data_IF_549380683443
#
_entry.id   IF_549380683443
#
_cell.length_a   1.000
_cell.length_b   1.000
_cell.length_c   1.000
_cell.angle_alpha   90.00
_cell.angle_beta   90.00
_cell.angle_gamma   90.00
#
_symmetry.space_group_name_H-M   'P 1'
#
loop_
_entity.id
_entity.type
_entity.pdbx_description
1 polymer ?
#
# COMPACT_ATOMS: atom_id res chain seq x y z
N UNK A 1 -16.74 -14.45 4.15
CA UNK A 1 -15.82 -14.65 4.98
C UNK A 1 -15.29 -13.91 6.42
N UNK A 2 -14.44 -14.30 7.38
CA UNK A 2 -14.35 -13.03 8.25
C UNK A 2 -12.59 -12.33 7.89
N UNK A 3 -12.73 -11.56 6.85
CA UNK A 3 -11.94 -11.53 6.55
C UNK A 3 -10.93 -9.87 7.62
N UNK A 4 -9.54 -9.94 7.56
CA UNK A 4 -8.73 -9.08 8.21
C UNK A 4 -9.12 -9.12 9.79
N UNK A 5 -9.38 -9.43 10.46
CA UNK A 5 -9.97 -9.75 11.94
C UNK A 5 -8.82 -8.27 12.19
N UNK A 6 -9.85 -7.42 13.42
CA UNK A 6 -8.80 -6.32 14.01
C UNK A 6 -8.89 -5.82 15.13
N UNK A 7 -10.13 -5.93 16.02
CA UNK A 7 -10.56 -5.83 17.37
C UNK A 7 -11.27 -6.71 17.83
N UNK A 8 -11.02 -7.11 19.29
CA UNK A 8 -11.90 -8.39 20.15
C UNK A 8 -12.32 -7.28 21.36
N UNK A 9 -13.29 -8.06 21.53
CA UNK A 9 -13.94 -7.90 23.01
C UNK A 9 -14.11 -9.00 23.56
N UNK A 10 -14.53 -9.21 25.09
CA UNK A 10 -15.24 -10.32 25.89
C UNK A 10 -16.57 -10.20 26.60
N UNK A 11 -17.38 -10.30 26.59
CA UNK A 11 -18.57 -10.25 27.18
C UNK A 11 -18.53 -9.99 28.67
N UNK A 12 -19.41 -9.59 29.59
CA UNK A 12 -19.14 -9.35 30.86
C UNK A 12 -18.98 -10.76 31.95
N UNK A 13 -19.46 -11.88 31.51
CA UNK A 13 -19.71 -12.98 31.74
C UNK A 13 -19.39 -14.04 31.08
N UNK A 14 -17.89 -13.75 30.08
CA UNK A 14 -16.84 -14.41 29.35
C UNK A 14 -17.51 -14.98 29.08
N UNK A 15 -18.71 -15.41 28.11
CA UNK A 15 -19.34 -16.91 27.57
C UNK A 15 -19.30 -16.04 26.03
N UNK A 16 -18.89 -15.03 25.79
CA UNK A 16 -18.86 -14.65 24.38
C UNK A 16 -17.79 -13.93 23.97
N UNK A 17 -16.96 -13.55 23.12
CA UNK A 17 -16.07 -13.14 22.67
C UNK A 17 -16.80 -12.37 21.56
N UNK A 18 -16.47 -11.28 21.12
CA UNK A 18 -17.28 -10.06 19.88
C UNK A 18 -16.06 -9.74 19.08
N UNK A 19 -15.87 -9.95 17.92
CA UNK A 19 -14.39 -9.45 16.88
C UNK A 19 -15.51 -8.90 16.06
N UNK A 20 -14.14 -7.66 15.52
CA UNK A 20 -14.36 -7.32 14.01
C UNK A 20 -13.55 -7.86 12.73
N UNK A 21 -13.90 -7.73 12.10
CA UNK A 21 -13.40 -7.97 10.53
C UNK A 21 -14.07 -7.23 9.20
N UNK A 22 -12.39 -5.99 9.34
CA UNK A 22 -12.67 -4.64 8.85
C UNK A 22 -12.57 -5.09 7.13
N UNK A 23 -12.19 -6.08 6.60
CA UNK A 23 -11.91 -5.81 5.09
C UNK A 23 -13.19 -6.85 4.53
N UNK A 24 -14.40 -7.30 5.88
CA UNK A 24 -15.45 -7.78 5.14
C UNK A 24 -16.77 -7.01 5.48
N UNK A 25 -16.48 -5.95 6.47
CA UNK A 25 -17.24 -5.38 7.07
C UNK A 25 -18.14 -5.82 8.11
N UNK A 26 -17.77 -6.85 8.76
CA UNK A 26 -18.74 -7.40 9.53
C UNK A 26 -18.12 -7.30 11.18
N UNK A 27 -19.21 -7.00 12.30
CA UNK A 27 -19.07 -7.95 13.47
C UNK A 27 -19.38 -9.31 13.61
N UNK A 28 -18.46 -10.12 14.72
CA UNK A 28 -19.16 -11.82 14.02
C UNK A 28 -19.07 -12.20 16.12
N UNK A 29 -19.47 -13.31 16.43
CA UNK A 29 -19.63 -13.62 17.92
C UNK A 29 -19.14 -14.78 18.27
N UNK A 30 -18.03 -15.62 19.37
CA UNK A 30 -17.50 -16.54 19.00
C UNK A 30 -17.56 -17.27 20.38
N UNK A 31 -17.63 -18.58 20.27
CA UNK A 31 -17.54 -19.61 21.51
C UNK A 31 -16.47 -19.30 22.35
N UNK A 32 -15.70 -19.09 23.08
CA UNK A 32 -14.35 -18.20 23.59
C UNK A 32 -13.90 -19.94 24.14
N UNK A 33 -14.95 -21.10 24.36
CA UNK A 33 -14.39 -22.53 24.67
C UNK A 33 -14.10 -23.25 23.64
N UNK A 34 -14.82 -23.22 22.57
CA UNK A 34 -14.53 -23.90 21.55
C UNK A 34 -14.25 -23.02 20.28
N UNK A 35 -13.72 -21.71 20.52
CA UNK A 35 -13.59 -20.67 18.81
C UNK A 35 -14.09 -21.17 18.18
N UNK A 36 -15.91 -21.78 18.15
CA UNK A 36 -16.77 -21.82 17.02
C UNK A 36 -17.40 -20.18 16.89
N UNK A 37 -17.49 -20.00 15.55
CA UNK A 37 -17.97 -18.76 15.59
C UNK A 37 -20.04 -18.75 16.03
N UNK A 38 -20.41 -18.47 16.66
CA UNK A 38 -21.74 -18.13 16.80
C UNK A 38 -22.72 -17.28 15.83
N UNK A 39 -22.17 -16.19 15.74
CA UNK A 39 -23.26 -15.34 14.91
C UNK A 39 -22.36 -14.31 14.36
N UNK A 40 -22.99 -13.50 13.15
CA UNK A 40 -22.18 -12.44 12.67
C UNK A 40 -23.56 -11.37 11.68
N UNK A 41 -22.75 -10.28 11.48
CA UNK A 41 -23.51 -9.37 10.92
C UNK A 41 -22.52 -7.78 10.72
N UNK A 42 -23.24 -7.89 9.10
CA UNK A 42 -23.03 -6.56 8.77
C UNK A 42 -22.77 -4.98 9.29
N UNK A 43 -22.07 -4.64 9.38
CA UNK A 43 -21.58 -3.25 9.96
C UNK A 43 -21.20 -2.21 8.88
N UNK A 44 -20.83 -1.06 9.00
CA UNK A 44 -20.33 0.42 8.37
C UNK A 44 -18.59 -0.28 7.89
N UNK A 45 -18.46 0.19 7.00
CA UNK A 45 -17.23 -0.14 6.27
C UNK A 45 -15.95 0.34 7.04
N UNK A 46 -15.01 -0.97 7.02
CA UNK A 46 -13.71 -1.04 7.98
C UNK A 46 -13.51 -1.04 9.47
N UNK A 47 -14.75 -1.80 10.27
CA UNK A 47 -14.68 -1.68 11.46
C UNK A 47 -13.65 -2.30 11.74
N UNK A 48 -13.25 -1.47 12.71
CA UNK A 48 -11.71 -1.30 13.56
C UNK A 48 -11.46 -1.17 14.97
N UNK A 49 -12.53 -0.62 15.40
CA UNK A 49 -12.55 -0.21 17.09
C UNK A 49 -14.05 -0.79 17.47
N UNK A 50 -14.20 -1.77 18.45
CA UNK A 50 -15.23 -1.78 19.15
C UNK A 50 -15.61 -1.67 21.04
N UNK A 51 -16.62 -1.39 21.31
CA UNK A 51 -16.56 -1.47 22.87
C UNK A 51 -17.74 -1.74 23.02
N UNK A 52 -18.10 -2.55 24.36
CA UNK A 52 -19.15 -3.16 24.93
C UNK A 52 -20.32 -2.15 25.63
N UNK A 53 -21.38 -1.93 25.68
CA UNK A 53 -22.23 -1.96 27.22
C UNK A 53 -23.34 -2.52 27.16
N UNK A 54 -23.00 -3.82 28.51
CA UNK A 54 -24.21 -4.61 28.50
C UNK A 54 -24.47 -5.41 26.69
N UNK A 55 -25.84 -5.50 26.70
CA UNK A 55 -26.07 -5.95 25.53
C UNK A 55 -25.77 -5.40 24.24
N UNK A 56 -24.77 -4.49 24.20
CA UNK A 56 -24.71 -3.47 22.95
C UNK A 56 -23.18 -4.20 22.81
N UNK A 57 -23.16 -3.95 21.27
CA UNK A 57 -21.92 -3.14 20.44
C UNK A 57 -21.68 -2.25 20.40
N UNK A 58 -20.66 -1.35 20.10
CA UNK A 58 -20.59 0.11 19.39
C UNK A 58 -19.16 -0.56 18.76
N UNK A 59 -19.27 -0.24 16.96
CA UNK A 59 -18.64 -0.56 16.25
C UNK A 59 -18.20 0.95 15.86
N UNK A 60 -16.71 1.08 15.93
CA UNK A 60 -16.36 2.26 14.93
C UNK A 60 -15.74 1.29 13.58
N UNK A 61 -16.77 2.00 12.46
CA UNK A 61 -16.38 1.85 11.21
C UNK A 61 -15.44 2.82 10.77
N UNK A 62 -13.88 2.67 10.27
CA UNK A 62 -13.02 3.88 10.20
C UNK A 62 -13.04 4.42 8.85
N UNK A 63 -13.98 3.56 7.61
CA UNK A 63 -13.16 4.07 6.78
C UNK A 63 -14.73 4.83 6.39
N UNK A 64 -16.22 4.26 6.70
CA UNK A 64 -17.50 5.01 6.72
C UNK A 64 -16.93 6.03 7.12
N UNK A 65 -16.34 6.35 8.74
CA UNK A 65 -16.84 7.26 9.47
C UNK A 65 -18.16 7.19 9.97
N UNK A 66 -18.50 6.13 10.67
CA UNK A 66 -19.97 5.83 11.17
C UNK A 66 -19.43 5.14 12.33
N UNK A 67 -20.36 4.90 13.65
CA UNK A 67 -20.42 4.37 14.50
C UNK A 67 -22.26 3.40 14.23
N UNK A 68 -21.81 1.90 14.56
CA UNK A 68 -23.22 0.52 14.40
C UNK A 68 -23.00 0.51 16.15
N UNK A 69 -24.38 1.04 16.66
CA UNK A 69 -24.74 0.27 17.95
C UNK A 69 -25.25 -1.21 17.02
N UNK A 70 -25.10 -2.34 17.71
CA UNK A 70 -25.39 -3.89 17.44
C UNK A 70 -26.14 -4.05 18.57
N UNK A 71 -26.95 -5.01 18.39
CA UNK A 71 -27.72 -5.56 19.80
C UNK A 71 -27.08 -7.01 19.70
N UNK A 72 -26.45 -7.48 20.81
CA UNK A 72 -25.72 -8.26 20.64
C UNK A 72 -26.72 -9.53 21.77
N UNK A 73 -28.14 -9.11 22.25
CA UNK A 73 -28.40 -10.24 23.08
C UNK A 73 -28.75 -11.69 22.52
N UNK A 74 -29.08 -12.01 21.27
CA UNK A 74 -28.86 -13.09 20.43
C UNK A 74 -27.81 -13.22 20.02
N UNK A 75 -27.07 -14.22 20.46
CA UNK A 75 -25.39 -13.82 20.25
C UNK A 75 -24.93 -14.54 18.63
N UNK A 76 -26.13 -15.46 18.94
CA UNK A 76 -26.37 -15.72 17.33
C UNK A 76 -27.06 -15.36 16.06
N UNK A 77 -27.27 -14.53 16.29
CA UNK A 77 -28.22 -13.30 15.35
C UNK A 77 -28.29 -11.90 15.93
N UNK A 78 -26.90 -11.35 15.88
CA UNK A 78 -26.24 -10.06 16.52
C UNK A 78 -27.14 -9.36 14.96
N UNK A 79 -27.80 -8.20 15.37
CA UNK A 79 -28.34 -7.09 14.55
C UNK A 79 -27.71 -5.79 14.98
N UNK A 80 -27.67 -5.17 14.07
CA UNK A 80 -27.57 -3.61 13.79
C UNK A 80 -28.76 -2.64 13.83
N UNK A 81 -28.89 -2.09 15.66
CA UNK A 81 -30.12 -1.23 15.88
C UNK A 81 -29.91 0.16 14.84
N UNK A 82 -28.93 1.17 14.96
CA UNK A 82 -28.92 1.86 14.57
C UNK A 82 -27.38 1.98 13.93
N UNK A 83 -27.08 3.12 13.11
CA UNK A 83 -25.64 3.74 12.64
C UNK A 83 -25.55 5.43 12.45
N UNK A 84 -24.76 5.83 13.00
CA UNK A 84 -24.76 7.02 13.54
C UNK A 84 -23.28 7.07 12.84
N UNK A 85 -23.74 8.45 11.25
CA UNK A 85 -22.88 8.98 10.90
C UNK A 85 -21.64 10.34 11.54
N UNK A 86 -21.00 10.32 11.79
CA UNK A 86 -19.92 11.10 11.65
C UNK A 86 -19.41 11.80 10.46
N UNK A 87 -19.23 13.42 11.01
CA UNK A 87 -18.65 14.73 10.33
C UNK A 87 -17.14 13.70 9.47
N UNK A 88 -17.41 13.82 8.31
CA UNK A 88 -15.87 12.95 7.24
C UNK A 88 -15.80 14.29 5.99
N UNK A 89 -14.75 15.23 6.48
CA UNK A 89 -14.11 16.08 4.94
C UNK A 89 -13.58 15.44 4.37
N UNK A 90 -13.63 14.16 4.18
CA UNK A 90 -12.83 13.69 3.01
C UNK A 90 -13.86 13.56 2.00
N UNK A 91 -12.76 14.16 0.65
CA UNK A 91 -13.99 14.44 -0.69
C UNK A 91 -14.42 12.79 -0.55
N UNK A 92 -15.81 12.67 -1.47
CA UNK A 92 -16.56 11.47 -1.54
C UNK A 92 -15.71 10.43 -2.39
N UNK A 93 -15.35 10.76 -3.29
CA UNK A 93 -14.75 10.02 -4.38
C UNK A 93 -13.70 9.41 -3.54
N UNK A 94 -12.61 9.92 -2.54
CA UNK A 94 -11.87 9.43 -2.03
C UNK A 94 -11.96 8.63 -1.35
N UNK A 95 -12.86 9.04 0.10
CA UNK A 95 -13.52 8.10 0.81
C UNK A 95 -14.39 6.75 0.47
N UNK A 96 -15.21 6.47 -1.08
CA UNK A 96 -15.14 5.79 -1.68
C UNK A 96 -14.33 4.82 -1.99
N UNK A 97 -13.00 5.06 -2.90
CA UNK A 97 -11.78 4.78 -3.11
C UNK A 97 -11.26 4.38 -2.05
N UNK A 98 -11.30 4.50 -0.78
CA UNK A 98 -10.20 4.01 -0.20
C UNK A 98 -11.35 2.86 0.71
N UNK A 99 -12.74 2.84 0.58
CA UNK A 99 -13.60 1.74 0.91
C UNK A 99 -13.06 0.33 0.07
N UNK A 100 -13.19 0.50 -1.41
CA UNK A 100 -13.22 -0.04 -2.36
C UNK A 100 -11.52 -0.85 -2.06
N UNK A 101 -10.58 0.16 -1.87
CA UNK A 101 -8.84 -0.35 -1.73
C UNK A 101 -8.61 -1.59 -0.70
N UNK A 102 -9.64 -1.16 0.52
CA UNK A 102 -9.26 -1.95 2.02
C UNK A 102 -10.66 -3.03 2.43
N UNK A 103 -11.48 -3.07 1.30
CA UNK A 103 -12.82 -4.53 1.14
C UNK A 103 -12.02 -5.48 0.80
N UNK A 104 -12.71 -6.35 1.01
CA UNK A 104 -12.41 -8.10 0.59
C UNK A 104 -13.22 -8.37 -0.61
N UNK A 105 -14.06 -7.89 -1.33
CA UNK A 105 -14.78 -8.21 -2.43
C UNK A 105 -13.79 -7.93 -3.35
N UNK A 106 -12.52 -7.11 -2.83
CA UNK A 106 -11.61 -6.90 -3.77
C UNK A 106 -10.75 -8.46 -4.62
N UNK A 107 -11.08 -9.26 -3.47
CA UNK A 107 -10.65 -11.03 -4.31
C UNK A 107 -12.18 -11.60 -4.11
N UNK A 108 -11.49 -12.46 -5.03
CA UNK A 108 -13.05 -13.43 -5.90
C UNK A 108 -13.39 -14.30 -4.54
N UNK A 109 -12.41 -14.24 -3.68
CA UNK A 109 -12.26 -15.49 -2.43
C UNK A 109 -12.64 -14.86 -1.36
N UNK A 110 -13.21 -13.45 -1.31
CA UNK A 110 -13.34 -12.57 -0.20
C UNK A 110 -12.38 -12.73 1.29
N UNK A 111 -11.50 -13.13 1.26
CA UNK A 111 -10.35 -13.22 1.93
C UNK A 111 -9.30 -12.26 2.14
N UNK A 112 -9.16 -11.95 0.81
CA UNK A 112 -8.22 -10.58 1.24
C UNK A 112 -8.71 -8.90 0.10
N UNK A 113 -7.74 -7.87 0.56
CA UNK A 113 -8.56 -6.65 -0.08
C UNK A 113 -6.78 -6.12 -0.80
N UNK A 114 -6.60 -4.98 -0.98
CA UNK A 114 -5.74 -4.60 -1.53
C UNK A 114 -4.87 -4.39 -0.27
N UNK A 115 -5.21 -3.17 0.70
CA UNK A 115 -5.18 -3.59 1.71
C UNK A 115 -3.85 -4.42 2.83
N UNK A 116 -4.21 -5.75 2.06
CA UNK A 116 -3.46 -6.66 2.88
C UNK A 116 -1.96 -7.11 2.46
N UNK A 117 -1.79 -6.45 1.14
CA UNK A 117 -0.89 -6.86 1.09
C UNK A 117 0.21 -5.62 0.86
N UNK A 118 -0.81 -4.38 0.91
CA UNK A 118 -0.37 -3.20 0.53
C UNK A 118 -0.78 -2.56 2.34
N UNK A 119 -0.39 -2.81 3.23
CA UNK A 119 -0.90 -2.12 4.82
C UNK A 119 -0.67 -0.65 4.74
N UNK A 120 -2.17 0.31 4.77
CA UNK A 120 -1.82 1.46 5.13
C UNK A 120 -1.09 2.47 3.52
N UNK A 121 -1.63 1.75 3.11
CA UNK A 121 -0.96 2.40 1.33
C UNK A 121 0.91 1.42 1.71
N UNK A 122 1.49 0.98 2.45
CA UNK A 122 3.02 0.72 2.69
C UNK A 122 3.11 -0.86 1.69
N UNK A 123 3.86 -1.76 2.30
CA UNK A 123 4.25 -2.93 1.88
C UNK A 123 4.34 -3.85 2.77
N UNK A 124 4.05 -4.80 2.96
CA UNK A 124 3.52 -6.37 3.34
C UNK A 124 5.23 -6.96 3.62
N UNK A 125 6.45 -6.37 2.79
CA UNK A 125 7.64 -6.94 3.03
C UNK A 125 7.55 -8.63 2.76
N UNK A 126 6.41 -9.27 1.85
CA UNK A 126 6.67 -10.58 1.75
C UNK A 126 7.15 -10.25 0.50
N UNK A 127 7.44 -11.55 -0.35
CA UNK A 127 7.87 -12.25 -1.58
C UNK A 127 6.51 -12.93 -2.13
N UNK A 128 6.20 -12.55 -3.34
CA UNK A 128 4.90 -13.08 -3.63
C UNK A 128 5.19 -13.93 -5.18
N UNK A 129 5.05 -14.74 -5.00
CA UNK A 129 4.74 -15.32 -6.87
C UNK A 129 3.37 -15.70 -7.44
N UNK A 130 3.27 -14.02 -8.25
CA UNK A 130 2.25 -13.42 -8.66
C UNK A 130 2.15 -13.57 -9.85
N UNK A 131 1.54 -14.00 -10.70
CA UNK A 131 1.25 -13.68 -12.44
C UNK A 131 1.87 -13.00 -13.06
N UNK A 132 3.13 -13.31 -13.06
CA UNK A 132 3.74 -11.66 -13.80
C UNK A 132 4.77 -12.09 -15.31
N UNK A 133 5.14 -11.30 -16.05
CA UNK A 133 6.17 -11.95 -17.41
C UNK A 133 6.90 -12.78 -16.88
N UNK A 134 7.68 -13.63 -17.58
CA UNK A 134 8.76 -14.54 -17.27
C UNK A 134 9.81 -13.81 -18.19
N UNK A 135 10.68 -13.02 -17.43
CA UNK A 135 12.25 -12.34 -18.13
C UNK A 135 13.39 -13.15 -17.92
N UNK A 136 13.15 -14.19 -17.37
CA UNK A 136 14.78 -14.92 -17.18
C UNK A 136 15.59 -15.46 -17.91
N UNK A 137 14.81 -15.83 -19.43
CA UNK A 137 14.57 -16.86 -20.56
C UNK A 137 14.18 -18.70 -19.79
N UNK A 138 13.83 -18.43 -18.68
CA UNK A 138 13.01 -20.06 -17.96
C UNK A 138 11.68 -20.04 -18.24
N UNK A 139 10.94 -21.09 -17.43
CA UNK A 139 9.66 -20.83 -17.71
C UNK A 139 9.08 -20.70 -16.20
N UNK A 140 10.02 -20.19 -15.12
CA UNK A 140 9.37 -19.64 -13.36
C UNK A 140 8.91 -18.48 -13.49
N UNK A 141 8.06 -17.94 -12.83
CA UNK A 141 7.63 -16.65 -12.60
C UNK A 141 8.18 -16.46 -11.61
N UNK A 142 8.64 -14.83 -11.51
CA UNK A 142 9.92 -14.68 -10.83
C UNK A 142 8.97 -14.17 -9.33
N UNK A 143 9.79 -14.05 -8.01
CA UNK A 143 8.62 -13.53 -6.58
C UNK A 143 8.99 -12.07 -6.87
N UNK A 144 8.12 -11.45 -6.35
CA UNK A 144 8.18 -9.66 -6.36
C UNK A 144 7.67 -9.17 -4.95
N UNK A 145 8.59 -8.26 -4.75
CA UNK A 145 8.11 -7.56 -3.24
C UNK A 145 7.02 -6.77 -3.40
N UNK A 146 6.21 -6.85 -2.38
CA UNK A 146 4.89 -5.56 -2.48
C UNK A 146 5.75 -4.24 -2.97
N UNK A 147 5.16 -3.20 -3.28
CA UNK A 147 5.67 -2.20 -3.73
C UNK A 147 4.77 -1.28 -2.91
N UNK A 148 5.00 0.03 -2.49
CA UNK A 148 4.18 0.77 -1.55
C UNK A 148 3.58 1.81 -2.97
N UNK A 149 2.07 2.05 -2.53
CA UNK A 149 1.13 2.88 -3.13
C UNK A 149 0.96 3.82 -2.52
N UNK A 150 2.31 4.37 -1.53
CA UNK A 150 1.97 5.84 -1.63
C UNK A 150 2.95 7.10 -2.57
N UNK A 151 2.35 7.98 -2.80
CA UNK A 151 3.09 8.91 -4.08
C UNK A 151 3.20 8.30 -5.32
N UNK A 152 1.83 7.60 -5.57
CA UNK A 152 1.61 7.10 -7.05
C UNK A 152 2.01 8.29 -7.94
N UNK A 153 1.26 8.74 -7.98
CA UNK A 153 1.05 10.55 -8.62
C UNK A 153 2.32 10.65 -9.34
N UNK A 154 2.28 11.11 -10.69
CA UNK A 154 3.57 11.00 -11.29
C UNK A 154 4.72 9.97 -11.22
N UNK A 155 4.59 8.91 -11.00
CA UNK A 155 5.31 7.66 -10.88
C UNK A 155 4.73 6.48 -11.82
N UNK A 156 4.03 6.77 -12.87
CA UNK A 156 3.46 6.27 -13.61
C UNK A 156 5.00 5.49 -14.56
N UNK A 157 5.30 4.19 -15.26
CA UNK A 157 4.29 3.39 -15.01
C UNK A 157 4.45 2.41 -13.92
N UNK A 158 3.52 1.83 -13.74
CA UNK A 158 3.83 0.80 -12.30
C UNK A 158 4.07 -0.28 -12.53
N UNK A 159 4.23 -1.15 -11.18
CA UNK A 159 4.77 -2.53 -10.99
C UNK A 159 6.30 -2.40 -11.14
N UNK A 160 6.60 -3.71 -10.82
CA UNK A 160 8.30 -3.96 -10.67
C UNK A 160 8.49 -4.15 -12.17
N UNK A 161 7.14 -3.73 -13.27
CA UNK A 161 8.01 -4.65 -14.63
C UNK A 161 7.46 -3.90 -15.64
N UNK A 162 6.85 -2.41 -15.19
CA UNK A 162 6.71 -1.23 -16.07
C UNK A 162 5.44 -1.51 -16.63
N UNK A 163 4.70 -2.38 -16.56
CA UNK A 163 3.02 -2.15 -16.71
C UNK A 163 2.08 -3.01 -15.04
N UNK A 164 0.64 -3.17 -15.07
CA UNK A 164 -0.08 -2.51 -15.91
C UNK A 164 0.42 -1.14 -15.53
N UNK A 165 -0.30 0.12 -16.67
CA UNK A 165 -1.14 1.27 -16.94
C UNK A 165 0.13 2.05 -17.54
N UNK A 166 0.72 1.44 -19.06
CA UNK A 166 1.34 2.30 -19.21
C UNK A 166 1.20 3.47 -19.96
N UNK A 167 1.52 4.53 -19.79
CA UNK A 167 1.51 5.48 -20.53
C UNK A 167 1.82 6.49 -21.51
N UNK A 168 3.69 5.48 -21.55
CA UNK A 168 4.61 5.79 -22.40
C UNK A 168 4.39 4.92 -23.83
N UNK A 169 4.74 3.64 -23.65
CA UNK A 169 4.70 2.62 -24.36
C UNK A 169 6.60 2.50 -24.06
N UNK A 170 6.56 1.69 -25.71
CA UNK A 170 7.91 1.13 -25.62
C UNK A 170 8.49 -0.59 -25.04
N UNK A 171 9.61 -0.73 -24.90
CA UNK A 171 9.97 -2.07 -24.25
C UNK A 171 9.84 -1.95 -23.14
N UNK A 172 9.09 -3.03 -22.68
CA UNK A 172 8.50 -3.58 -21.17
C UNK A 172 9.23 -4.78 -21.19
N UNK A 173 8.76 -5.77 -19.20
CA UNK A 173 9.20 -6.87 -19.13
C UNK A 173 8.63 -7.57 -20.00
N UNK A 174 6.79 -7.64 -20.40
CA UNK A 174 6.40 -8.25 -21.68
C UNK A 174 7.03 -8.55 -22.81
N UNK A 175 7.84 -7.49 -23.28
CA UNK A 175 7.97 -7.11 -24.52
C UNK A 175 9.25 -7.01 -24.70
N UNK A 176 10.03 -7.41 -23.98
CA UNK A 176 11.64 -7.11 -24.19
C UNK A 176 12.87 -7.16 -25.04
N UNK A 177 11.67 -7.48 -26.76
CA UNK A 177 12.21 -7.64 -28.41
C UNK A 177 11.73 -6.68 -28.94
N UNK A 178 10.61 -6.18 -28.57
CA UNK A 178 9.51 -5.24 -29.54
C UNK A 178 9.22 -4.04 -28.70
N UNK A 179 8.71 -2.97 -29.42
CA UNK A 179 8.10 -1.63 -28.35
C UNK A 179 6.90 -2.07 -28.82
N UNK A 180 5.96 -1.63 -27.68
CA UNK A 180 4.76 -1.77 -27.53
C UNK A 180 3.78 -0.15 -27.51
N UNK A 181 2.71 -0.11 -28.15
CA UNK A 181 2.20 0.95 -27.66
C UNK A 181 1.40 1.45 -26.36
N UNK A 182 1.27 2.84 -25.84
CA UNK A 182 0.90 3.31 -24.51
C UNK A 182 -0.23 2.22 -24.53
N UNK A 183 -0.77 2.14 -22.96
CA UNK A 183 -2.12 1.23 -23.02
C UNK A 183 -2.67 2.25 -21.92
N UNK A 184 -2.52 3.30 -21.39
CA UNK A 184 -2.75 4.41 -20.93
C UNK A 184 -2.33 5.46 -21.03
N UNK A 185 -3.28 7.08 -20.64
CA UNK A 185 -2.60 8.17 -21.22
C UNK A 185 -2.02 9.11 -19.85
N UNK A 186 -0.81 9.81 -20.33
CA UNK A 186 -0.22 10.61 -19.47
C UNK A 186 -1.10 11.70 -19.30
N UNK A 187 -1.89 12.61 -20.32
CA UNK A 187 -2.91 13.23 -19.94
C UNK A 187 -3.87 12.82 -19.14
N UNK A 188 -4.33 12.05 -18.64
CA UNK A 188 -5.22 11.66 -18.02
C UNK A 188 -4.74 10.24 -17.14
N UNK A 189 -3.57 10.76 -16.21
CA UNK A 189 -3.28 10.16 -14.88
C UNK A 189 -4.50 9.02 -14.28
N UNK A 190 -5.16 9.05 -14.21
CA UNK A 190 -6.53 8.39 -13.56
C UNK A 190 -6.68 6.68 -14.20
N UNK A 191 -6.40 7.14 -15.75
CA UNK A 191 -6.69 6.03 -16.56
C UNK A 191 -4.88 4.65 -16.51
N UNK A 192 -4.25 5.11 -16.17
CA UNK A 192 -3.10 4.63 -15.44
C UNK A 192 -3.75 3.78 -14.15
N UNK A 193 -3.92 4.31 -13.39
CA UNK A 193 -3.98 3.79 -11.76
C UNK A 193 -5.48 2.72 -12.27
N UNK A 194 -6.06 3.16 -13.19
CA UNK A 194 -7.33 2.52 -13.15
C UNK A 194 -7.03 1.10 -14.20
N UNK A 195 -6.23 0.97 -15.19
CA UNK A 195 -5.48 -0.60 -15.66
C UNK A 195 -4.61 -1.00 -14.55
N UNK A 196 -4.04 -0.67 -13.42
CA UNK A 196 -3.48 -1.20 -12.60
C UNK A 196 -4.53 -1.65 -11.48
N UNK A 197 -5.52 -1.20 -11.45
CA UNK A 197 -6.82 -1.42 -10.43
C UNK A 197 -7.51 -3.05 -11.74
N UNK A 198 -7.75 -2.57 -12.74
CA UNK A 198 -8.58 -3.93 -13.78
C UNK A 198 -7.63 -4.83 -13.48
N UNK A 199 -5.76 -4.66 -13.74
CA UNK A 199 -5.07 -5.84 -13.77
C UNK A 199 -4.67 -6.77 -12.74
N UNK A 200 -4.83 -5.70 -11.62
CA UNK A 200 -4.82 -6.55 -10.23
C UNK A 200 -5.70 -7.38 -9.81
N UNK A 201 -7.00 -6.97 -10.06
CA UNK A 201 -8.14 -7.60 -10.18
C UNK A 201 -8.46 -8.96 -10.87
N UNK A 202 -8.13 -9.03 -12.05
CA UNK A 202 -7.78 -10.06 -13.01
C UNK A 202 -7.20 -10.83 -12.62
N UNK A 203 -5.78 -10.81 -12.27
CA UNK A 203 -4.71 -11.43 -11.40
C UNK A 203 -4.46 -11.77 -10.45
N UNK A 204 -4.16 -11.12 -9.48
CA UNK A 204 -3.54 -11.48 -8.33
C UNK A 204 -4.66 -11.57 -7.51
N UNK A 205 -5.63 -10.78 -7.57
CA UNK A 205 -6.84 -10.89 -6.45
C UNK A 205 -7.85 -11.76 -6.89
N UNK A 206 -7.81 -12.52 -8.15
CA UNK A 206 -8.52 -13.32 -8.58
C UNK A 206 -7.85 -15.13 -7.94
N UNK A 207 -8.96 -15.63 -7.28
CA UNK A 207 -8.80 -16.94 -7.65
C UNK A 207 -8.63 -17.90 -9.13
N UNK A 208 -8.18 -18.77 -9.30
CA UNK A 208 -7.80 -19.69 -10.94
C UNK A 208 -9.03 -20.44 -11.13
N UNK A 209 -9.88 -20.14 -12.18
CA UNK A 209 -10.80 -21.09 -12.18
C UNK A 209 -12.36 -20.29 -11.91
N UNK A 210 -12.53 -18.92 -11.13
CA UNK A 210 -13.18 -18.34 -10.87
C UNK A 210 -14.00 -17.78 -12.34
N UNK A 211 -15.61 -17.01 -12.48
CA UNK A 211 -15.70 -16.69 -13.66
C UNK A 211 -16.62 -15.16 -13.15
N UNK A 212 -16.92 -14.40 -11.78
CA UNK A 212 -16.82 -13.11 -11.12
C UNK A 212 -16.87 -12.47 -12.11
N UNK A 213 -17.83 -11.41 -12.77
CA UNK A 213 -17.80 -9.99 -13.69
C UNK A 213 -18.04 -9.46 -13.37
N UNK A 214 -17.92 -7.71 -13.01
CA UNK A 214 -18.58 -6.78 -13.13
C UNK A 214 -19.46 -6.09 -13.76
N UNK A 215 -19.75 -5.15 -13.73
CA UNK A 215 -21.32 -4.60 -14.60
C UNK A 215 -20.64 -3.99 -15.95
N UNK A 216 -19.46 -3.73 -16.18
CA UNK A 216 -19.02 -3.54 -16.93
C UNK A 216 -18.38 -5.13 -18.10
N UNK A 217 -18.41 -6.28 -17.22
CA UNK A 217 -18.42 -7.39 -18.11
C UNK A 217 -16.67 -7.51 -17.83
N UNK A 218 -16.04 -6.97 -16.75
CA UNK A 218 -14.67 -7.73 -16.15
C UNK A 218 -14.63 -8.26 -15.10
N UNK A 219 -13.53 -8.95 -15.38
CA UNK A 219 -12.85 -10.10 -14.26
C UNK A 219 -12.85 -8.95 -12.79
N UNK A 220 -13.62 -9.89 -11.70
CA UNK A 220 -13.73 -9.61 -10.13
C UNK A 220 -14.77 -8.26 -10.31
N UNK A 221 -15.48 -8.74 -8.57
CA UNK A 221 -16.68 -8.49 -8.29
C UNK A 221 -17.06 -6.79 -7.82
N UNK A 222 -15.80 -5.54 -8.00
CA UNK A 222 -15.85 -4.29 -7.89
C UNK A 222 -16.52 -3.95 -9.18
N UNK A 223 -17.45 -2.99 -8.48
CA UNK A 223 -18.19 -1.90 -9.90
C UNK A 223 -17.44 -0.94 -10.81
N UNK A 224 -17.29 -0.79 -11.92
CA UNK A 224 -17.21 0.16 -12.40
C UNK A 224 -16.77 1.16 -11.90
N UNK A 225 -17.80 1.86 -11.31
CA UNK A 225 -17.44 2.85 -10.34
C UNK A 225 -16.76 2.71 -9.74
N UNK A 226 -16.68 1.37 -8.43
CA UNK A 226 -15.82 1.17 -7.44
C UNK A 226 -14.09 1.57 -7.96
N UNK A 227 -13.77 1.02 -9.01
CA UNK A 227 -12.47 0.79 -9.95
C UNK A 227 -11.81 2.05 -10.13
N UNK A 228 -13.24 3.05 -10.23
CA UNK A 228 -12.32 4.47 -10.88
C UNK A 228 -12.55 5.12 -9.46
N UNK A 229 -13.51 5.06 -8.30
CA UNK A 229 -13.49 5.69 -7.00
C UNK A 229 -11.65 5.44 -6.64
N UNK A 230 -11.50 3.76 -6.73
CA UNK A 230 -10.42 3.44 -6.32
C UNK A 230 -9.10 3.85 -6.90
N UNK A 231 -9.00 4.12 -8.39
CA UNK A 231 -7.92 4.63 -9.05
C UNK A 231 -8.03 5.98 -8.58
N UNK A 232 -8.99 6.57 -8.66
CA UNK A 232 -9.03 8.23 -8.21
C UNK A 232 -8.26 8.32 -7.09
N UNK A 233 -8.35 7.58 -5.85
CA UNK A 233 -7.83 7.40 -4.84
C UNK A 233 -5.83 7.23 -4.62
N UNK A 234 -6.05 6.11 -5.32
CA UNK A 234 -4.58 5.63 -5.35
C UNK A 234 -3.64 7.29 -5.90
N UNK A 235 -4.03 7.29 -6.56
CA UNK A 235 -3.46 8.68 -7.18
C UNK A 235 -3.01 10.32 -5.90
N UNK A 236 -4.09 9.56 -4.84
CA UNK A 236 -4.54 10.65 -3.88
C UNK A 236 -3.23 10.49 -2.94
N UNK A 237 -2.84 9.03 -2.35
CA UNK A 237 -2.24 8.79 -1.41
C UNK A 237 -0.88 9.06 -1.04
N UNK A 238 -0.59 9.89 -0.31
CA UNK A 238 0.57 10.69 -0.19
C UNK A 238 1.98 10.07 0.43
N UNK A 239 2.94 10.28 0.18
CA UNK A 239 3.87 10.06 1.00
C UNK A 239 3.83 10.63 2.29
N UNK A 240 4.17 9.37 3.48
CA UNK A 240 4.71 10.48 5.06
C UNK A 240 5.62 11.32 4.97
N UNK A 241 5.48 12.42 5.73
CA UNK A 241 6.31 13.50 6.34
C UNK A 241 7.87 12.39 6.35
N UNK A 242 8.64 13.27 6.02
CA UNK A 242 10.20 12.62 6.40
C UNK A 242 10.05 12.49 7.82
N UNK A 243 10.72 11.52 8.51
CA UNK A 243 10.82 11.31 9.78
C UNK A 243 11.80 12.12 10.68
N UNK A 244 12.96 12.80 10.57
CA UNK A 244 13.55 14.00 10.76
C UNK A 244 13.19 15.10 10.12
N UNK A 245 11.44 15.29 9.34
CA UNK A 245 11.64 16.73 8.58
C UNK A 245 11.12 17.31 10.13
N UNK A 246 11.94 18.72 10.46
CA UNK A 246 12.22 19.65 11.53
C UNK A 246 10.82 20.47 10.86
N UNK A 247 9.67 20.12 12.69
CA UNK A 247 8.31 21.43 11.99
C UNK A 247 8.69 22.89 11.33
N UNK A 248 9.76 23.59 11.56
CA UNK A 248 10.32 24.78 11.12
C UNK A 248 10.44 24.15 9.25
N UNK A 249 10.16 22.79 8.91
CA UNK A 249 10.31 23.27 7.22
C UNK A 249 11.59 23.14 6.35
N UNK A 250 12.77 23.03 7.25
CA UNK A 250 13.91 23.40 7.19
C UNK A 250 14.83 21.95 7.12
N UNK A 251 15.95 21.74 6.39
CA UNK A 251 16.45 20.83 6.14
C UNK A 251 18.39 21.10 6.66
N UNK A 252 18.47 20.28 7.06
CA UNK A 252 20.00 19.79 7.70
C UNK A 252 20.79 20.29 6.81
N UNK A 253 21.90 20.78 7.13
CA UNK A 253 23.43 21.00 6.18
C UNK A 253 23.60 19.66 6.01
N UNK A 254 23.87 19.13 6.61
CA UNK A 254 24.36 17.18 6.07
C UNK A 254 23.20 16.76 5.35
N UNK A 255 21.66 17.25 5.48
CA UNK A 255 20.96 16.51 4.18
C UNK A 255 20.93 17.27 3.00
N UNK A 256 21.41 19.03 2.97
CA UNK A 256 21.84 19.37 1.89
C UNK A 256 23.13 18.70 1.54
N UNK A 257 24.11 18.55 1.95
CA UNK A 257 24.93 17.85 1.36
C UNK A 257 25.20 15.96 0.54
N UNK A 258 24.08 15.82 1.40
CA UNK A 258 23.84 14.71 0.74
C UNK A 258 23.04 14.24 -0.17
N UNK A 259 22.12 15.13 -0.55
CA UNK A 259 21.29 16.00 -1.82
C UNK A 259 22.62 16.49 -2.86
N UNK A 260 23.26 17.19 -2.40
CA UNK A 260 24.21 17.36 -3.52
C UNK A 260 25.36 16.49 -3.68
N UNK A 261 25.48 14.98 -3.20
CA UNK A 261 26.10 14.01 -3.47
C UNK A 261 25.27 13.32 -3.76
N UNK A 262 24.17 13.27 -3.77
CA UNK A 262 23.29 12.34 -4.95
C UNK A 262 23.11 12.51 -6.18
N UNK A 263 22.55 13.75 -6.53
CA UNK A 263 21.97 14.39 -7.35
C UNK A 263 23.33 15.03 -8.43
N UNK A 264 24.30 15.70 -7.86
CA UNK A 264 24.97 16.26 -8.51
C UNK A 264 26.57 15.31 -8.59
N UNK A 265 27.11 15.75 -7.51
CA UNK A 265 28.72 15.47 -7.68
C UNK A 265 28.78 13.85 -7.62
N UNK A 266 27.67 12.99 -6.98
CA UNK A 266 28.35 11.15 -7.38
C UNK A 266 29.48 10.80 -6.71
N UNK A 267 29.66 9.35 -7.26
CA UNK A 267 30.93 8.86 -6.82
C UNK A 267 32.07 8.95 -7.49
N UNK A 268 32.84 9.41 -7.45
CA UNK A 268 34.16 10.14 -7.68
C UNK A 268 35.09 8.45 -7.49
N UNK A 269 34.96 7.04 -8.62
CA UNK A 269 35.69 6.35 -8.54
C UNK A 269 36.48 6.78 -9.69
N UNK A 270 37.93 6.49 -9.25
CA UNK A 270 39.00 6.80 -10.12
C UNK A 270 39.13 6.14 -10.78
N UNK A 271 38.73 5.02 -11.35
CA UNK A 271 38.41 4.32 -12.32
C UNK A 271 37.23 4.18 -13.48
N UNK A 272 36.28 5.47 -13.47
CA UNK A 272 35.59 5.65 -14.22
C UNK A 272 35.93 7.05 -14.52
N UNK A 273 35.41 7.32 -16.09
CA UNK A 273 35.71 8.63 -16.40
C UNK A 273 34.98 9.82 -16.16
N UNK A 274 33.54 9.14 -15.90
CA UNK A 274 32.70 10.29 -14.93
C UNK A 274 32.06 9.70 -13.94
N UNK A 275 31.70 10.77 -12.84
CA UNK A 275 31.23 10.36 -11.46
C UNK A 275 29.67 9.65 -11.72
N UNK A 276 29.39 8.68 -11.05
CA UNK A 276 28.33 7.91 -11.06
C UNK A 276 27.32 8.78 -10.25
N UNK A 277 25.94 9.22 -10.60
CA UNK A 277 25.37 9.97 -9.84
C UNK A 277 24.17 9.47 -9.60
N UNK A 278 23.40 9.18 -8.73
CA UNK A 278 22.12 8.43 -8.20
C UNK A 278 21.07 8.89 -8.65
N UNK A 279 20.95 10.55 -8.57
CA UNK A 279 20.08 11.07 -9.57
C UNK A 279 19.77 10.94 -10.43
N UNK A 280 20.51 10.29 -11.32
CA UNK A 280 20.28 10.02 -12.58
C UNK A 280 19.17 9.41 -13.07
N UNK A 281 18.74 8.62 -12.19
CA UNK A 281 18.17 7.34 -12.30
C UNK A 281 17.25 7.44 -10.81
N UNK A 282 17.35 7.59 -10.03
CA UNK A 282 16.67 8.14 -8.62
C UNK A 282 16.07 9.75 -8.60
N UNK A 283 15.18 10.32 -9.31
CA UNK A 283 14.83 11.65 -9.40
C UNK A 283 14.16 12.20 -8.33
N UNK A 284 14.28 13.11 -7.92
CA UNK A 284 13.17 13.62 -6.73
C UNK A 284 12.08 14.65 -7.67
N UNK A 285 10.63 14.32 -7.01
CA UNK A 285 10.69 14.38 -5.60
C UNK A 285 10.32 13.09 -4.61
N UNK A 286 10.47 12.28 -5.96
CA UNK A 286 9.65 10.50 -5.85
C UNK A 286 10.64 9.66 -5.62
N UNK A 287 12.13 9.69 -5.84
CA UNK A 287 13.09 8.92 -5.84
C UNK A 287 13.39 7.63 -6.92
N UNK A 288 12.03 8.15 -7.73
CA UNK A 288 12.08 7.25 -9.01
C UNK A 288 12.25 7.73 -10.45
N UNK A 289 12.79 7.16 -11.48
CA UNK A 289 12.76 7.34 -12.75
C UNK A 289 11.95 6.84 -13.64
N UNK A 290 11.10 6.73 -14.41
CA UNK A 290 10.55 6.45 -15.74
C UNK A 290 11.14 6.48 -17.11
N UNK A 291 11.06 5.36 -18.02
CA UNK A 291 11.29 5.63 -19.39
C UNK A 291 13.06 5.65 -19.35
N UNK A 292 13.70 5.52 -18.61
CA UNK A 292 15.40 5.21 -18.59
C UNK A 292 16.09 4.46 -20.01
N UNK A 293 16.42 5.40 -20.56
CA UNK A 293 17.50 4.99 -22.16
C UNK A 293 18.10 3.90 -22.26
N UNK A 294 17.70 2.77 -23.05
CA UNK A 294 18.40 1.63 -23.28
C UNK A 294 18.83 0.29 -22.23
N UNK A 295 17.81 0.59 -20.78
CA UNK A 295 18.09 -0.37 -20.29
C UNK A 295 16.55 -1.31 -19.84
N UNK A 296 15.76 -0.41 -20.78
CA UNK A 296 13.70 -0.68 -20.27
C UNK A 296 13.43 -0.94 -19.16
N UNK A 297 14.26 -0.58 -18.43
CA UNK A 297 13.94 -0.56 -16.70
C UNK A 297 12.72 0.68 -16.92
N UNK A 298 11.41 0.62 -17.16
CA UNK A 298 10.76 1.57 -16.69
C UNK A 298 9.67 1.61 -15.36
N UNK A 299 10.68 1.00 -14.54
CA UNK A 299 10.41 0.42 -12.86
C UNK A 299 10.31 1.80 -12.33
N UNK A 300 9.93 2.08 -11.40
CA UNK A 300 10.33 3.06 -10.61
C UNK A 300 11.32 2.42 -10.01
N UNK A 301 12.75 3.02 -9.99
CA UNK A 301 13.98 2.72 -9.23
C UNK A 301 13.63 3.13 -7.93
N UNK A 302 13.97 2.87 -6.55
CA UNK A 302 13.64 3.32 -5.22
C UNK A 302 12.30 3.83 -5.04
N UNK A 303 11.28 3.24 -5.51
CA UNK A 303 10.02 3.59 -4.64
C UNK A 303 9.88 3.06 -3.35
N UNK A 304 9.58 3.63 -2.43
CA UNK A 304 9.34 3.57 -1.40
C UNK A 304 10.77 3.68 -0.30
N UNK A 305 11.17 4.63 -0.57
CA UNK A 305 13.05 5.10 0.19
C UNK A 305 12.30 5.52 1.00
N UNK A 306 11.06 6.80 1.35
CA UNK A 306 10.92 7.98 2.06
C UNK A 306 10.41 6.94 3.35
N UNK A 307 9.83 5.69 2.70
CA UNK A 307 9.16 5.02 3.93
C UNK A 307 10.59 3.76 4.75
N UNK A 308 11.80 4.16 4.12
CA UNK A 308 12.84 3.84 5.14
C UNK A 308 13.28 2.31 5.11
N UNK A 309 12.46 1.92 4.21
CA UNK A 309 12.92 0.81 3.59
C UNK A 309 13.58 0.74 2.14
N UNK A 310 14.88 -0.44 2.09
CA UNK A 310 15.38 -0.37 1.34
C UNK A 310 15.04 -1.57 0.34
N UNK A 311 14.13 -1.08 -0.62
CA UNK A 311 13.81 -1.97 -1.88
C UNK A 311 14.82 -2.17 -2.99
N UNK A 312 15.79 -3.34 -2.81
CA UNK A 312 16.12 -3.34 -4.41
C UNK A 312 15.53 -3.35 -5.12
N UNK A 313 16.13 -3.21 -6.54
CA UNK A 313 15.70 -3.04 -7.82
C UNK A 313 15.06 -4.67 -8.23
N UNK A 314 14.16 -4.58 -8.91
CA UNK A 314 12.82 -5.66 -9.72
C UNK A 314 12.67 -6.44 -8.41
N UNK A 315 12.43 -6.07 -7.00
CA UNK A 315 12.24 -6.57 -5.64
C UNK A 315 12.83 -8.24 -5.19
N UNK A 316 14.45 -8.64 -6.16
CA UNK A 316 14.57 -9.87 -6.01
C UNK A 316 15.59 -10.28 -5.05
N UNK A 317 15.99 -9.46 -4.28
CA UNK A 317 17.11 -9.70 -2.86
C UNK A 317 16.52 -9.22 -1.54
N UNK A 318 15.60 -10.08 -1.08
CA UNK A 318 15.08 -10.46 -0.10
C UNK A 318 14.83 -11.80 0.55
N UNK A 319 15.69 -12.85 -0.27
CA UNK A 319 15.69 -14.42 0.02
C UNK A 319 16.27 -14.18 1.45
N UNK A 320 15.71 -14.59 2.42
CA UNK A 320 16.34 -14.95 3.62
C UNK A 320 16.93 -16.23 3.94
N UNK A 321 16.78 -16.64 2.51
CA UNK A 321 17.86 -18.04 2.23
C UNK A 321 19.42 -18.30 2.22
N UNK A 322 19.88 -16.68 1.81
CA UNK A 322 20.84 -16.38 1.50
C UNK A 322 22.00 -16.01 3.13
N UNK A 323 22.83 -16.71 3.46
CA UNK A 323 23.51 -16.45 4.20
C UNK A 323 24.36 -14.66 4.55
N UNK A 324 24.01 -14.42 3.72
CA UNK A 324 24.04 -12.45 3.42
C UNK A 324 23.60 -12.39 4.46
N UNK A 325 22.07 -12.38 3.78
CA UNK A 325 20.21 -11.56 4.57
C UNK A 325 20.09 -12.43 5.68
N UNK A 326 20.49 -13.57 5.50
CA UNK A 326 19.91 -13.73 7.29
C UNK A 326 21.08 -13.56 8.26
N UNK A 327 22.40 -13.07 7.77
CA UNK A 327 23.60 -12.13 8.96
C UNK A 327 22.91 -11.37 9.02
N UNK A 328 22.07 -10.20 8.36
CA UNK A 328 21.61 -9.06 8.63
C UNK A 328 20.34 -8.86 8.97
N UNK A 329 19.52 -10.05 9.18
CA UNK A 329 18.18 -10.31 9.89
C UNK A 329 18.55 -10.62 11.26
N UNK A 330 19.19 -11.57 11.25
CA UNK A 330 19.94 -11.90 13.10
C UNK A 330 20.62 -10.68 13.38
N UNK A 331 21.18 -9.93 12.83
CA UNK A 331 21.21 -8.69 13.73
C UNK A 331 20.31 -7.51 13.76
N UNK A 332 18.98 -7.97 13.68
CA UNK A 332 18.13 -6.97 13.70
C UNK A 332 17.59 -6.17 12.74
N UNK A 333 18.68 -5.81 11.75
CA UNK A 333 18.75 -5.32 10.26
C UNK A 333 18.64 -3.71 10.31
N UNK A 334 19.81 -3.29 11.00
CA UNK A 334 20.00 -1.37 11.35
C UNK A 334 19.74 -1.16 10.46
N UNK A 335 18.60 -0.16 10.26
CA UNK A 335 18.47 0.63 8.82
C UNK A 335 19.50 1.15 8.20
N UNK A 336 19.86 1.63 8.94
CA UNK A 336 21.47 2.56 7.92
C UNK A 336 22.29 2.08 8.11
N UNK A 337 22.75 0.98 8.59
CA UNK A 337 23.62 0.34 7.74
C UNK A 337 23.40 -1.09 6.69
N UNK A 338 21.64 -1.16 6.59
CA UNK A 338 21.21 -1.58 5.31
C UNK A 338 21.55 -0.78 4.22
N UNK A 339 20.62 0.76 5.08
CA UNK A 339 21.33 2.06 3.86
C UNK A 339 22.60 1.62 3.07
N UNK A 340 23.91 1.42 3.93
CA UNK A 340 25.19 1.49 3.49
C UNK A 340 25.58 0.70 2.80
N UNK A 341 24.91 -0.88 2.60
CA UNK A 341 25.08 -1.36 1.58
C UNK A 341 24.49 -0.62 0.20
N UNK A 342 23.87 0.20 -0.03
CA UNK A 342 23.36 0.63 -1.31
C UNK A 342 24.40 1.45 -1.85
N UNK A 343 25.57 2.13 -1.17
CA UNK A 343 26.24 2.63 -1.38
C UNK A 343 28.11 2.20 -1.19
N UNK A 344 28.43 0.85 -0.86
CA UNK A 344 28.95 -0.06 -0.44
C UNK A 344 29.78 0.03 1.08
N UNK A 345 29.15 0.28 1.21
CA UNK A 345 29.46 0.98 2.96
C UNK A 345 30.65 2.60 2.67
N UNK A 346 30.41 3.61 1.79
CA UNK A 346 31.83 4.19 1.96
C UNK A 346 30.77 5.53 2.56
N UNK A 347 31.88 6.20 3.70
CA UNK A 347 31.07 6.80 4.60
C UNK A 347 30.77 8.16 4.17
N UNK A 348 32.21 8.48 2.52
CA UNK A 348 31.64 9.75 1.53
C UNK A 348 29.84 10.06 1.78
N UNK A 349 29.18 8.73 1.82
CA UNK A 349 27.60 8.94 1.42
C UNK A 349 26.93 8.90 2.45
N UNK A 350 27.27 9.09 3.61
CA UNK A 350 26.60 9.19 4.71
C UNK A 350 25.44 9.89 5.45
N UNK A 351 25.86 11.12 4.55
CA UNK A 351 24.82 12.22 4.22
C UNK A 351 23.78 12.32 3.69
N UNK A 352 23.87 11.63 2.96
CA UNK A 352 22.73 10.50 1.70
C UNK A 352 21.33 10.22 2.76
N UNK A 353 22.22 9.43 4.25
CA UNK A 353 21.30 8.90 5.06
C UNK A 353 20.55 10.09 5.13
N UNK A 354 21.04 11.42 5.43
CA UNK A 354 20.32 12.71 6.27
C UNK A 354 19.22 12.95 5.20
N UNK A 355 19.72 12.62 4.18
CA UNK A 355 19.00 13.09 2.56
C UNK A 355 17.63 12.50 2.80
N UNK A 356 17.66 11.70 2.73
CA UNK A 356 16.52 10.48 2.81
C UNK A 356 15.60 10.74 4.04
N UNK A 357 16.04 11.06 5.08
CA UNK A 357 15.81 11.23 6.67
C UNK A 357 14.77 12.88 6.48
N UNK A 358 15.11 13.52 6.10
CA UNK A 358 14.78 15.32 5.78
C UNK A 358 13.61 15.88 4.82
N UNK A 359 14.35 14.99 3.40
CA UNK A 359 13.71 15.52 2.32
C UNK A 359 12.41 15.30 1.75
N UNK A 360 11.85 14.49 2.52
CA UNK A 360 10.16 14.15 1.77
C UNK A 360 9.81 14.77 2.48
N UNK A 361 8.64 15.67 1.28
CA UNK A 361 7.61 16.82 1.38
C UNK A 361 6.28 16.01 1.61
N UNK A 362 6.41 14.82 1.75
CA UNK A 362 5.10 14.09 2.31
C UNK A 362 4.42 15.10 3.55
N UNK A 363 2.85 14.63 3.44
CA UNK A 363 1.60 15.74 4.46
C UNK A 363 1.15 14.52 5.24
N UNK A 364 1.12 14.41 6.26
CA UNK A 364 -0.06 13.81 7.39
C UNK A 364 -1.34 13.89 6.90
N UNK A 365 -1.40 13.54 5.84
CA UNK A 365 -2.70 13.77 4.99
C UNK A 365 -4.02 12.96 5.10
N UNK A 366 -3.88 11.61 4.10
CA UNK A 366 -4.87 10.98 3.73
C UNK A 366 -5.23 10.33 4.46
N UNK A 367 -4.44 9.35 5.37
CA UNK A 367 -5.11 7.98 6.35
C UNK A 367 -5.28 8.09 7.84
N UNK A 368 -5.23 9.31 8.39
CA UNK A 368 -5.32 9.82 9.56
C UNK A 368 -6.19 10.52 10.17
N UNK A 369 -6.99 11.38 9.40
CA UNK A 369 -8.19 12.44 10.01
C UNK A 369 -9.42 11.12 9.69
N UNK A 370 -9.73 10.89 11.36
CA UNK A 370 -10.30 9.34 11.63
C UNK A 370 -11.64 9.73 12.35
N UNK A 371 -11.27 11.12 13.41
CA UNK A 371 -12.03 11.93 13.96
C UNK A 371 -11.61 13.53 14.31
N UNK A 372 -12.92 14.16 13.86
CA UNK A 372 -12.70 15.75 13.64
C UNK A 372 -13.22 15.98 15.26
N UNK A 373 -13.07 16.41 16.02
CA UNK A 373 -13.40 16.88 17.55
C UNK A 373 -13.34 18.55 17.31
N UNK A 374 -14.63 18.93 17.15
CA UNK A 374 -15.03 20.16 16.31
C UNK A 374 -15.90 21.04 17.58
N UNK A 375 -15.90 22.22 17.86
CA UNK A 375 -17.14 23.12 18.59
C UNK A 375 -18.26 22.73 18.68
N UNK A 376 -18.54 21.88 17.14
CA UNK A 376 -19.74 22.06 16.68
C UNK A 376 -20.17 20.15 17.16
N UNK A 377 -19.38 19.50 17.19
CA UNK A 377 -18.98 17.67 17.84
C UNK A 377 -18.67 17.43 19.22
N UNK A 378 -18.35 18.80 19.39
CA UNK A 378 -18.02 18.58 21.10
C UNK A 378 -19.58 18.23 22.01
N UNK A 379 -20.83 18.72 21.81
CA UNK A 379 -21.89 18.63 22.26
C UNK A 379 -23.21 17.93 22.07
N UNK A 380 -22.29 16.29 20.92
CA UNK A 380 -23.42 15.71 20.44
C UNK A 380 -22.63 14.63 21.32
#
# INVERSE_FOLDING_TARGET
SLATPFALQISDDDMTLIGTAAASDKLFTVDPASGTVLGRVDVGAGPRGIVLNGKHAWVLNAFDNSISMVDITDTKKPNVVTTIMLEDPTHPVFKRGRIAFNTAKASTTGTFSCASCHPDGHTDQLLWVLDTPVVTGGNQIMPRSSMPVRGLRDTAPFHWDGIPGDPYGGINSANVHKAVQPNSSAKQPASTTRHLVDGGLASTMHLVGDTKKNDEGKIGELSAKERDDMAMYLLAVPYPPAPKRAYTNTVSERAKAGFKLFHIDGDHDPKQPTPNVCGNCHRMPFLVSTNTPGTGMDAPTWRGAQDRWLILPQGRLNIIEFDFFRRVIEKGAPEREIWQFSWGGRTRFDSVWDMVLEMSAGFSGAFARQLTLNTTTASD
#
